data_IF_101713672362
#
_entry.id   IF_101713672362
#
_cell.length_a   1.000
_cell.length_b   1.000
_cell.length_c   1.000
_cell.angle_alpha   90.00
_cell.angle_beta   90.00
_cell.angle_gamma   90.00
#
_symmetry.space_group_name_H-M   'P 1'
#
loop_
_entity.id
_entity.type
_entity.pdbx_description
1 polymer ?
#
# COMPACT_ATOMS: atom_id res chain seq x y z
N UNK A 1 -40.01 -2.70 -12.75
CA UNK A 1 -40.53 -1.37 -13.04
C UNK A 1 -38.84 -0.81 -13.33
N UNK A 2 -38.42 0.11 -14.63
CA UNK A 2 -37.68 0.43 -14.46
C UNK A 2 -37.88 2.28 -14.14
N UNK A 3 -38.40 2.66 -13.28
CA UNK A 3 -38.85 3.75 -12.98
C UNK A 3 -37.78 4.24 -11.66
N UNK A 4 -37.48 2.76 -11.08
CA UNK A 4 -36.72 2.72 -10.05
C UNK A 4 -35.24 2.76 -10.30
N UNK A 5 -34.98 2.83 -10.66
CA UNK A 5 -33.19 2.07 -11.49
C UNK A 5 -32.51 3.69 -10.76
N UNK A 6 -33.07 4.46 -11.44
CA UNK A 6 -32.11 5.61 -10.76
C UNK A 6 -32.00 5.87 -9.63
N UNK A 7 -33.16 5.32 -8.65
CA UNK A 7 -33.12 5.64 -7.02
C UNK A 7 -32.13 4.42 -6.65
N UNK A 8 -32.31 2.74 -7.40
CA UNK A 8 -31.41 2.23 -6.72
C UNK A 8 -29.58 2.36 -7.43
N UNK A 9 -29.25 3.18 -8.54
CA UNK A 9 -27.86 3.65 -8.77
C UNK A 9 -27.86 4.58 -7.11
N UNK A 10 -28.82 5.79 -7.22
CA UNK A 10 -28.19 6.89 -6.72
C UNK A 10 -27.90 5.75 -4.65
N UNK A 11 -28.53 4.76 -4.52
CA UNK A 11 -28.85 4.48 -3.48
C UNK A 11 -27.36 3.42 -3.10
N UNK A 12 -26.88 2.56 -4.46
CA UNK A 12 -25.67 2.10 -4.78
C UNK A 12 -24.43 2.72 -4.53
N UNK A 13 -24.19 3.93 -5.39
CA UNK A 13 -23.43 4.87 -4.93
C UNK A 13 -22.73 5.61 -3.82
N UNK A 14 -24.09 6.07 -2.98
CA UNK A 14 -23.96 6.41 -1.86
C UNK A 14 -23.20 5.63 -0.66
N UNK A 15 -23.84 4.49 -1.43
CA UNK A 15 -22.95 3.13 -0.11
C UNK A 15 -21.46 2.76 -0.64
N UNK A 16 -21.38 3.00 -2.20
CA UNK A 16 -19.81 2.72 -2.08
C UNK A 16 -19.07 3.90 -1.05
N UNK A 17 -19.83 4.92 -2.03
CA UNK A 17 -18.77 6.07 -1.60
C UNK A 17 -18.03 5.93 -0.34
N UNK A 18 -19.59 6.09 0.51
CA UNK A 18 -19.26 5.63 2.00
C UNK A 18 -18.53 4.70 2.62
N UNK A 19 -18.13 3.32 1.62
CA UNK A 19 -17.68 2.01 1.91
C UNK A 19 -15.88 2.26 2.05
N UNK A 20 -15.58 3.52 1.04
CA UNK A 20 -14.12 3.78 0.59
C UNK A 20 -13.42 4.04 1.91
N UNK A 21 -13.47 4.30 3.02
CA UNK A 21 -12.32 4.11 3.66
C UNK A 21 -11.92 3.03 4.29
N UNK A 22 -12.97 1.81 4.64
CA UNK A 22 -13.05 0.21 4.86
C UNK A 22 -11.94 -0.58 3.90
N UNK A 23 -12.96 -0.11 2.46
CA UNK A 23 -11.84 -0.79 1.15
C UNK A 23 -10.92 -0.33 0.90
N UNK A 24 -10.40 0.82 1.06
CA UNK A 24 -9.48 1.51 1.32
C UNK A 24 -8.33 1.52 2.35
N UNK A 25 -8.66 0.67 3.47
CA UNK A 25 -7.90 0.51 4.64
C UNK A 25 -7.54 -0.63 4.54
N UNK A 26 -8.23 -1.87 4.07
CA UNK A 26 -8.07 -3.38 3.84
C UNK A 26 -7.11 -3.47 2.81
N UNK A 27 -7.00 -2.29 1.75
CA UNK A 27 -6.51 -2.43 0.48
C UNK A 27 -4.55 -2.03 0.99
N UNK A 28 -4.60 -1.02 1.67
CA UNK A 28 -3.78 -0.74 2.51
C UNK A 28 -2.59 -1.70 2.95
N UNK A 29 -3.78 -2.59 4.20
CA UNK A 29 -2.94 -3.59 4.44
C UNK A 29 -2.38 -4.57 4.17
N UNK A 30 -3.35 -4.92 2.78
CA UNK A 30 -2.84 -5.90 1.83
C UNK A 30 -0.98 -5.42 1.14
N UNK A 31 -1.39 -4.14 0.82
CA UNK A 31 -0.18 -3.83 0.30
C UNK A 31 0.92 -3.83 1.01
N UNK A 32 1.16 -3.31 2.12
CA UNK A 32 2.12 -3.61 3.31
C UNK A 32 2.20 -4.60 3.73
N UNK A 33 1.53 -5.95 3.53
CA UNK A 33 1.88 -7.37 3.07
C UNK A 33 2.98 -7.93 2.43
N UNK A 34 2.13 -7.35 1.10
CA UNK A 34 3.16 -7.04 -0.09
C UNK A 34 4.59 -6.89 -0.08
N UNK A 35 4.39 -5.55 0.60
CA UNK A 35 6.09 -4.81 0.87
C UNK A 35 7.04 -5.70 1.79
N UNK A 36 6.07 -5.97 2.93
CA UNK A 36 7.10 -7.63 3.66
C UNK A 36 7.42 -8.55 3.09
N UNK A 37 6.34 -8.98 1.88
CA UNK A 37 6.93 -10.42 1.20
C UNK A 37 7.74 -10.00 0.47
N UNK A 38 7.90 -9.03 -0.14
CA UNK A 38 8.78 -8.30 -1.49
C UNK A 38 10.27 -8.53 -0.74
N UNK A 39 10.19 -7.81 0.07
CA UNK A 39 11.41 -7.32 0.73
C UNK A 39 12.22 -8.49 0.98
N UNK A 40 11.46 -9.39 1.92
CA UNK A 40 11.88 -11.17 2.06
C UNK A 40 12.36 -11.60 1.41
N UNK A 41 11.37 -11.91 0.22
CA UNK A 41 11.91 -12.77 -1.25
C UNK A 41 13.37 -12.17 -1.83
N UNK A 42 13.71 -10.78 -1.97
CA UNK A 42 14.79 -10.29 -2.26
C UNK A 42 15.79 -10.36 -1.77
N UNK A 43 15.66 -11.16 -0.01
CA UNK A 43 16.64 -10.92 0.70
C UNK A 43 17.92 -11.34 0.46
N UNK A 44 19.23 -11.29 0.71
CA UNK A 44 20.60 -12.36 0.10
C UNK A 44 20.50 -12.65 -1.12
N UNK A 45 19.24 -11.91 -2.33
CA UNK A 45 19.62 -12.25 -3.19
C UNK A 45 20.27 -10.92 -4.17
N UNK A 46 19.47 -9.80 -3.55
CA UNK A 46 20.05 -8.47 -4.19
C UNK A 46 20.86 -7.88 -2.98
N UNK A 47 21.96 -7.30 -3.44
CA UNK A 47 22.81 -6.14 -2.45
C UNK A 47 22.27 -5.05 -1.94
N UNK A 48 21.83 -4.93 -0.68
CA UNK A 48 20.78 -3.81 0.18
C UNK A 48 19.88 -3.99 -0.25
N UNK A 49 19.10 -5.37 -0.36
CA UNK A 49 17.59 -5.22 -0.81
C UNK A 49 16.39 -4.07 -0.15
N UNK A 50 16.58 -3.46 0.83
CA UNK A 50 16.28 -2.08 1.56
C UNK A 50 15.70 -1.45 0.56
N UNK A 51 17.38 -1.13 0.39
CA UNK A 51 17.87 0.07 -0.52
C UNK A 51 17.55 -0.06 -1.94
N UNK A 52 17.63 -1.37 -2.11
CA UNK A 52 16.69 -1.08 -3.75
C UNK A 52 15.09 -1.20 -4.10
N UNK A 53 14.69 -1.35 -3.18
CA UNK A 53 13.25 -1.55 -2.82
C UNK A 53 12.36 -0.32 -2.98
N UNK A 54 13.41 0.91 -1.54
CA UNK A 54 13.19 1.80 -1.23
C UNK A 54 13.58 3.40 -3.41
N UNK A 55 14.43 2.65 -3.44
CA UNK A 55 14.76 3.34 -4.84
C UNK A 55 13.40 3.05 -6.23
N UNK A 56 12.84 1.54 -5.72
CA UNK A 56 12.32 0.83 -6.83
C UNK A 56 11.01 1.85 -6.75
N UNK A 57 10.28 2.09 -5.55
CA UNK A 57 9.36 2.94 -5.37
C UNK A 57 9.30 4.47 -5.75
N UNK A 58 10.59 4.88 -5.00
CA UNK A 58 10.87 6.25 -5.51
C UNK A 58 10.67 6.40 -7.00
N UNK A 59 11.55 5.63 -8.09
CA UNK A 59 11.48 5.75 -9.75
C UNK A 59 9.90 5.70 -10.05
N UNK A 60 9.16 4.81 -9.65
CA UNK A 60 7.37 4.01 -9.65
C UNK A 60 6.53 5.41 -9.41
N UNK A 61 6.91 5.94 -7.95
CA UNK A 61 6.39 6.83 -7.57
C UNK A 61 6.57 8.16 -8.54
N UNK A 62 7.88 8.25 -9.16
CA UNK A 62 8.25 9.69 -9.58
C UNK A 62 7.66 9.82 -10.92
N UNK A 63 7.38 8.73 -11.63
CA UNK A 63 6.85 8.48 -13.26
C UNK A 63 5.85 8.43 -13.17
N UNK A 64 4.89 8.06 -11.69
CA UNK A 64 3.28 8.33 -11.69
C UNK A 64 3.02 9.65 -11.16
N UNK A 65 4.07 9.83 -11.37
CA UNK A 65 3.85 11.93 -10.26
C UNK A 65 3.09 11.23 -8.95
N UNK A 66 3.08 10.67 -8.05
CA UNK A 66 2.50 10.20 -7.41
C UNK A 66 2.53 11.67 -6.24
N UNK A 67 1.77 11.90 -5.57
CA UNK A 67 2.23 12.96 -4.28
C UNK A 67 2.96 11.89 -2.88
N UNK A 68 3.90 12.15 -3.00
CA UNK A 68 4.51 11.56 -1.99
C UNK A 68 3.95 11.49 -0.16
N UNK A 69 3.03 12.65 -0.02
CA UNK A 69 2.60 12.97 1.42
C UNK A 69 1.27 13.85 1.22
N UNK A 70 0.19 12.93 0.58
CA UNK A 70 -1.16 13.31 1.15
C UNK A 70 -1.78 13.52 2.27
N UNK A 71 -2.39 14.19 2.21
CA UNK A 71 -3.24 14.93 3.94
C UNK A 71 -3.91 13.61 4.76
N UNK A 72 -3.93 13.05 5.85
CA UNK A 72 -4.44 12.11 6.19
C UNK A 72 -5.92 12.07 6.47
N UNK A 73 -6.76 13.23 5.81
CA UNK A 73 -8.15 12.92 5.37
C UNK A 73 -8.02 12.12 4.23
N UNK A 74 -7.28 12.54 3.10
CA UNK A 74 -6.67 12.81 2.25
C UNK A 74 -6.57 10.35 1.11
N UNK A 75 -5.55 10.46 2.03
CA UNK A 75 -5.11 9.15 2.44
C UNK A 75 -6.15 8.01 3.35
N UNK A 76 -7.01 8.71 3.90
CA UNK A 76 -8.04 7.87 4.39
C UNK A 76 -9.45 7.36 3.42
N UNK A 77 -9.53 8.67 2.78
CA UNK A 77 -10.97 8.35 1.97
C UNK A 77 -10.60 7.84 0.23
N UNK A 78 -9.36 8.51 -0.24
CA UNK A 78 -8.89 7.88 -1.42
C UNK A 78 -7.62 7.01 -1.56
N UNK A 79 -6.89 7.06 -1.11
CA UNK A 79 -5.69 6.54 -1.31
C UNK A 79 -5.85 4.90 -0.82
N UNK A 80 -6.02 3.68 -1.99
CA UNK A 80 -5.79 2.40 -1.68
C UNK A 80 -4.74 1.58 -1.73
N UNK A 81 -3.78 2.57 -2.06
CA UNK A 81 -2.07 1.95 -1.39
C UNK A 81 -1.53 2.71 -0.29
N UNK A 82 -0.60 2.82 0.98
CA UNK A 82 -0.15 3.74 1.48
C UNK A 82 0.93 4.72 0.69
N UNK A 83 0.59 5.81 1.04
CA UNK A 83 1.85 6.85 0.41
C UNK A 83 3.35 6.29 0.32
N UNK A 84 3.64 6.77 -1.35
CA UNK A 84 5.05 6.63 -1.33
C UNK A 84 5.61 7.14 -0.09
N UNK A 85 6.09 7.85 0.74
CA UNK A 85 6.87 7.75 1.40
C UNK A 85 6.85 7.44 3.01
N UNK A 86 5.34 6.63 2.93
CA UNK A 86 5.30 5.68 4.15
C UNK A 86 5.99 4.40 3.93
N UNK A 87 6.28 4.03 2.13
CA UNK A 87 6.44 2.52 1.45
C UNK A 87 7.79 2.86 2.11
N UNK A 88 8.47 4.09 1.49
CA UNK A 88 9.99 4.12 0.96
C UNK A 88 10.70 3.99 2.88
N UNK A 89 9.82 4.77 3.48
CA UNK A 89 10.53 4.68 5.32
C UNK A 89 10.00 3.25 5.78
N UNK A 90 9.48 2.73 5.14
CA UNK A 90 9.10 1.17 5.75
C UNK A 90 10.26 0.39 5.03
N UNK A 91 10.23 0.09 3.54
CA UNK A 91 11.49 -0.55 3.16
C UNK A 91 12.76 -0.11 3.47
N UNK A 92 12.78 0.80 3.95
CA UNK A 92 14.16 1.27 4.33
C UNK A 92 14.80 1.18 5.80
N UNK A 93 13.36 0.38 6.73
CA UNK A 93 13.71 0.34 7.80
C UNK A 93 13.44 -1.34 8.54
N UNK A 94 12.89 -1.84 7.56
CA UNK A 94 12.45 -3.33 7.58
C UNK A 94 13.87 -4.20 7.62
N UNK A 95 14.34 -5.08 8.69
CA UNK A 95 15.19 -5.67 8.98
C UNK A 95 15.08 -6.37 9.97
N UNK A 96 14.36 -7.39 10.01
CA UNK A 96 14.24 -8.34 11.06
C UNK A 96 15.54 -9.00 10.99
N UNK A 97 15.93 -8.93 10.12
CA UNK A 97 17.64 -10.34 10.29
C UNK A 97 18.69 -9.67 11.09
N UNK A 98 18.88 -8.38 11.02
CA UNK A 98 19.41 -7.53 12.35
C UNK A 98 19.08 -7.71 13.89
N UNK A 99 18.04 -8.20 13.61
CA UNK A 99 17.44 -8.00 15.13
C UNK A 99 17.47 -9.85 16.06
N UNK A 100 17.95 -10.28 14.70
CA UNK A 100 17.79 -11.88 14.83
C UNK A 100 16.51 -12.40 14.86
N UNK A 101 15.66 -11.70 14.18
CA UNK A 101 14.30 -11.78 14.17
C UNK A 101 13.62 -12.84 12.80
N UNK A 102 12.92 -13.91 12.97
CA UNK A 102 12.92 -14.65 12.26
C UNK A 102 11.57 -13.75 10.68
N UNK A 103 11.94 -13.48 9.62
CA UNK A 103 10.98 -12.99 8.60
C UNK A 103 9.49 -14.06 8.71
N UNK A 104 8.60 -12.87 8.41
CA UNK A 104 7.16 -13.31 8.38
C UNK A 104 6.34 -14.25 7.52
N UNK A 105 6.90 -14.03 6.44
CA UNK A 105 6.60 -15.14 5.10
C UNK A 105 7.41 -15.82 4.34
N UNK A 106 8.97 -15.24 4.25
CA UNK A 106 10.36 -16.19 3.30
C UNK A 106 11.22 -16.90 4.36
N UNK A 107 10.95 -18.16 5.15
CA UNK A 107 11.86 -18.56 6.00
C UNK A 107 12.74 -19.19 5.01
N UNK A 108 13.83 -19.17 5.28
CA UNK A 108 15.10 -18.96 5.03
C UNK A 108 15.70 -20.45 5.49
#
# INVERSE_FOLDING_TARGET
DWASLPILLLLVSLFSFFAFPITNGFSRYQEHQADVYGLEVIHGLVPNSQQVAAEAFQVLGEIDLADPSPSPFIKLWLYSHPPLSERLAFALSYDPWSKGQAPEFVKQ
#
